data_IF_284095222387
#
_entry.id   IF_284095222387
#
_cell.length_a   1.000
_cell.length_b   1.000
_cell.length_c   1.000
_cell.angle_alpha   90.00
_cell.angle_beta   90.00
_cell.angle_gamma   90.00
#
_symmetry.space_group_name_H-M   'P 1'
#
loop_
_entity.id
_entity.type
_entity.pdbx_description
1 polymer ?
#
# COMPACT_ATOMS: atom_id res chain seq x y z
N UNK A 1 -15.76 7.77 -2.45
CA UNK A 1 -14.66 6.95 -1.49
C UNK A 1 -15.10 7.92 -0.32
N UNK A 2 -15.20 6.64 1.00
CA UNK A 2 -15.39 7.48 2.12
C UNK A 2 -14.53 8.38 2.70
N UNK A 3 -14.76 8.88 4.20
CA UNK A 3 -13.90 10.12 4.59
C UNK A 3 -12.67 9.55 5.22
N UNK A 4 -12.30 9.22 4.40
CA UNK A 4 -10.64 8.13 5.06
C UNK A 4 -9.68 9.68 5.26
N UNK A 5 -9.14 9.51 6.00
CA UNK A 5 -7.70 10.28 6.49
C UNK A 5 -6.32 9.83 6.96
N UNK A 6 -5.61 10.14 6.43
CA UNK A 6 -4.11 9.77 6.49
C UNK A 6 -3.78 10.07 7.68
N UNK A 7 -2.41 9.66 8.63
CA UNK A 7 -2.13 9.95 9.85
C UNK A 7 -1.14 11.33 9.61
N UNK A 8 -1.73 12.29 10.49
CA UNK A 8 -1.18 14.11 10.12
C UNK A 8 0.49 13.65 10.12
N UNK A 9 0.96 12.89 10.75
CA UNK A 9 2.57 12.63 10.74
C UNK A 9 3.69 12.64 8.98
N UNK A 10 2.50 12.07 7.66
CA UNK A 10 2.54 12.37 6.84
C UNK A 10 2.13 14.01 6.28
N UNK A 11 1.83 14.95 7.12
CA UNK A 11 1.34 15.90 6.70
C UNK A 11 2.50 16.99 7.05
N UNK A 12 3.44 17.47 6.47
CA UNK A 12 4.43 18.58 6.74
C UNK A 12 3.86 19.79 6.44
N UNK A 13 4.50 20.95 7.10
CA UNK A 13 4.56 22.46 7.10
C UNK A 13 5.92 23.10 6.72
N UNK A 14 5.81 23.58 5.69
CA UNK A 14 6.78 24.81 5.47
C UNK A 14 6.64 25.86 4.61
N UNK A 15 7.03 26.80 5.55
CA UNK A 15 6.65 28.74 5.57
C UNK A 15 5.08 29.04 4.83
N UNK A 16 4.08 27.89 5.82
CA UNK A 16 2.88 28.06 5.66
C UNK A 16 2.33 27.15 4.56
N UNK A 17 3.14 26.74 3.72
CA UNK A 17 2.76 25.43 2.62
C UNK A 17 2.64 24.31 3.09
N UNK A 18 1.43 23.36 2.96
CA UNK A 18 0.99 22.25 3.68
C UNK A 18 1.47 21.19 2.53
N UNK A 19 2.38 20.37 2.82
CA UNK A 19 2.76 19.09 1.99
C UNK A 19 2.02 18.05 2.79
N UNK A 20 1.69 16.91 1.89
CA UNK A 20 1.33 15.34 2.29
C UNK A 20 1.61 14.83 1.39
N UNK A 21 2.40 13.33 2.10
CA UNK A 21 2.79 12.51 1.43
C UNK A 21 2.05 11.80 0.65
N UNK A 22 0.91 11.01 1.08
CA UNK A 22 -0.76 10.79 0.83
C UNK A 22 -1.64 11.67 0.52
N UNK A 23 -2.40 11.51 -0.34
CA UNK A 23 -3.44 12.52 -0.70
C UNK A 23 -4.84 11.47 -1.37
N UNK A 24 -5.97 12.03 -1.42
CA UNK A 24 -6.75 11.17 -1.76
C UNK A 24 -7.55 12.25 -2.46
N UNK A 25 -8.08 12.41 -3.87
CA UNK A 25 -8.69 13.14 -4.77
C UNK A 25 -10.01 13.33 -4.02
N UNK A 26 -10.52 14.69 -3.58
CA UNK A 26 -11.61 15.17 -3.12
C UNK A 26 -12.28 16.19 -4.30
N UNK A 27 -13.56 16.16 -4.90
CA UNK A 27 -14.17 17.35 -5.86
C UNK A 27 -14.26 18.42 -4.78
N UNK A 28 -12.85 18.99 -4.46
CA UNK A 28 -12.96 19.96 -3.21
C UNK A 28 -11.62 20.92 -3.53
N UNK A 29 -11.60 22.38 -3.52
CA UNK A 29 -10.36 22.83 -3.70
C UNK A 29 -8.96 22.92 -2.84
N UNK A 30 -8.26 22.29 -3.20
CA UNK A 30 -6.75 21.73 -1.87
C UNK A 30 -6.49 23.13 -1.59
N UNK A 31 -5.75 22.97 -0.53
CA UNK A 31 -4.83 23.83 0.20
C UNK A 31 -3.31 23.18 0.31
N UNK A 32 -3.33 22.22 -0.20
CA UNK A 32 -1.87 21.75 0.06
C UNK A 32 -1.11 21.01 -1.38
N UNK A 33 -0.19 20.83 -1.14
CA UNK A 33 0.46 19.83 -2.24
C UNK A 33 0.61 18.87 -1.89
N UNK A 34 0.71 17.92 -2.82
CA UNK A 34 0.70 16.03 -2.29
C UNK A 34 2.36 15.29 -3.49
N UNK A 35 2.48 14.36 -2.60
CA UNK A 35 3.29 13.49 -3.93
C UNK A 35 2.49 12.35 -4.35
N UNK A 36 1.84 11.86 -3.53
CA UNK A 36 0.83 10.93 -3.70
C UNK A 36 -0.48 10.89 -4.10
N UNK A 37 -1.24 10.68 -4.80
CA UNK A 37 -3.02 11.30 -4.79
C UNK A 37 -3.66 9.68 -5.25
N UNK A 38 -4.47 9.46 -3.88
CA UNK A 38 -5.65 8.50 -4.56
C UNK A 38 -6.72 8.43 -5.02
N UNK A 39 -7.30 8.21 -6.34
CA UNK A 39 -8.64 8.49 -6.72
C UNK A 39 -9.32 7.05 -6.69
N UNK A 40 -10.83 7.40 -6.43
CA UNK A 40 -11.77 5.72 -6.97
C UNK A 40 -12.17 6.07 -8.58
N UNK A 41 -11.71 4.66 -8.82
CA UNK A 41 -12.27 5.42 -10.29
C UNK A 41 -13.39 4.18 -10.10
N UNK A 42 -14.87 5.33 -10.80
CA UNK A 42 -15.92 4.70 -10.68
C UNK A 42 -17.07 5.28 -11.56
N UNK A 43 -17.67 4.92 -12.07
CA UNK A 43 -18.83 5.68 -13.04
C UNK A 43 -19.27 6.94 -12.38
N UNK A 44 -18.85 7.38 -11.52
CA UNK A 44 -19.13 8.72 -10.94
C UNK A 44 -17.68 9.73 -11.22
N UNK A 45 -16.75 9.30 -11.83
CA UNK A 45 -15.53 9.82 -11.65
C UNK A 45 -15.11 10.78 -12.83
N UNK A 46 -15.18 12.08 -12.84
CA UNK A 46 -14.32 12.81 -13.98
C UNK A 46 -13.23 13.09 -13.89
N UNK A 47 -12.69 12.65 -15.10
CA UNK A 47 -11.54 12.46 -15.58
C UNK A 47 -11.08 13.36 -15.76
N UNK A 48 -11.54 14.82 -16.08
CA UNK A 48 -10.88 16.07 -16.14
C UNK A 48 -10.93 16.36 -14.85
N UNK A 49 -12.16 16.38 -13.91
CA UNK A 49 -12.07 17.27 -12.33
C UNK A 49 -10.64 16.36 -11.91
N UNK A 50 -9.72 15.01 -11.97
CA UNK A 50 -8.93 14.52 -11.22
C UNK A 50 -7.62 14.96 -12.10
N UNK A 51 -7.92 14.95 -13.17
CA UNK A 51 -6.48 15.86 -13.77
C UNK A 51 -6.15 17.09 -13.51
N UNK A 52 -7.44 17.92 -13.17
CA UNK A 52 -7.34 19.30 -12.52
C UNK A 52 -6.90 19.44 -11.16
N UNK A 53 -7.29 18.46 -10.16
CA UNK A 53 -6.94 18.07 -9.17
C UNK A 53 -5.64 17.83 -8.89
N UNK A 54 -4.72 17.11 -9.70
CA UNK A 54 -3.68 16.26 -9.42
C UNK A 54 -2.52 17.88 -10.31
N UNK A 55 -2.73 18.56 -10.75
CA UNK A 55 -2.55 19.95 -11.22
C UNK A 55 -2.33 20.88 -10.23
N UNK A 56 -3.37 20.81 -8.94
CA UNK A 56 -3.76 21.73 -7.69
C UNK A 56 -3.10 21.44 -6.86
N UNK A 57 -2.86 20.13 -6.63
CA UNK A 57 -1.94 19.38 -5.41
C UNK A 57 -0.72 19.10 -5.94
N UNK A 58 0.04 19.50 -7.12
CA UNK A 58 0.80 19.50 -7.77
C UNK A 58 1.76 17.46 -7.59
N UNK A 59 0.49 17.03 -7.34
CA UNK A 59 0.98 15.68 -7.38
C UNK A 59 2.04 14.72 -8.43
N UNK A 60 3.00 14.39 -7.99
CA UNK A 60 3.70 13.51 -8.95
C UNK A 60 3.24 12.32 -9.36
N UNK A 61 2.60 11.08 -8.54
CA UNK A 61 1.81 10.41 -9.06
C UNK A 61 0.51 10.43 -8.84
N UNK A 62 -0.08 9.97 -9.46
CA UNK A 62 -1.95 9.49 -9.23
C UNK A 62 -1.79 7.94 -9.67
N UNK A 63 -2.73 7.60 -8.74
CA UNK A 63 -2.84 5.95 -8.55
C UNK A 63 -4.47 5.76 -8.53
N UNK A 64 -5.12 5.34 -9.85
CA UNK A 64 -6.14 5.05 -9.80
C UNK A 64 -7.10 3.26 -8.79
N UNK A 65 -7.58 3.23 -7.62
CA UNK A 65 -8.15 2.23 -6.94
C UNK A 65 -9.06 1.80 -8.06
N UNK A 66 -9.35 0.55 -8.56
CA UNK A 66 -9.82 -0.30 -8.92
C UNK A 66 -10.30 -1.06 -8.48
N UNK A 67 -11.85 -1.27 -7.90
CA UNK A 67 -12.67 -2.58 -7.32
C UNK A 67 -13.40 -3.62 -8.53
N UNK A 68 -13.70 -2.86 -9.19
CA UNK A 68 -14.33 -3.31 -10.18
C UNK A 68 -13.69 -3.54 -11.94
N UNK A 69 -14.52 -3.92 -13.47
CA UNK A 69 -14.00 -3.67 -14.22
C UNK A 69 -14.81 -2.49 -14.64
N UNK A 70 -14.48 -1.06 -15.20
CA UNK A 70 -14.61 -0.02 -15.36
C UNK A 70 -14.39 0.82 -16.49
N UNK A 71 -14.61 1.63 -16.78
CA UNK A 71 -14.26 2.68 -18.18
C UNK A 71 -13.11 2.75 -18.09
N UNK A 72 -11.95 2.16 -19.02
CA UNK A 72 -10.95 2.44 -19.61
C UNK A 72 -9.94 4.41 -19.22
N UNK A 73 -11.21 5.03 -20.10
CA UNK A 73 -11.04 6.53 -20.16
C UNK A 73 -10.24 6.99 -18.79
N UNK A 74 -11.20 6.36 -17.44
CA UNK A 74 -11.22 6.94 -16.18
C UNK A 74 -9.94 5.89 -15.77
N UNK A 75 -9.00 5.20 -15.93
CA UNK A 75 -7.94 4.48 -15.82
C UNK A 75 -6.85 5.09 -16.45
N UNK A 76 -6.96 5.77 -17.88
CA UNK A 76 -5.73 6.00 -18.57
C UNK A 76 -4.97 7.13 -18.26
N UNK A 77 -5.96 8.29 -17.40
CA UNK A 77 -5.50 9.55 -16.74
C UNK A 77 -4.56 8.88 -15.58
N UNK A 78 -4.20 7.69 -14.68
CA UNK A 78 -3.51 7.39 -13.84
C UNK A 78 -2.25 6.80 -14.03
N UNK A 79 -1.30 7.03 -13.50
CA UNK A 79 0.01 6.84 -13.65
C UNK A 79 0.40 5.32 -13.20
N UNK A 80 -0.64 4.91 -12.12
CA UNK A 80 -0.52 3.40 -11.69
C UNK A 80 -2.36 3.08 -11.88
N UNK A 81 -2.53 1.88 -11.94
CA UNK A 81 -4.14 1.19 -11.23
C UNK A 81 -3.68 0.26 -10.58
N UNK A 82 -4.47 0.37 -9.37
CA UNK A 82 -4.47 -0.54 -8.19
C UNK A 82 -5.74 -1.19 -7.52
N UNK A 83 -5.19 -2.86 -8.23
CA UNK A 83 -6.58 -3.48 -8.16
C UNK A 83 -6.81 -3.92 -6.69
N UNK A 84 -7.69 -3.93 -6.43
CA UNK A 84 -8.17 -4.68 -4.82
C UNK A 84 -9.71 -4.66 -4.77
N UNK A 85 -9.87 -5.45 -3.84
CA UNK A 85 -11.82 -5.44 -3.61
C UNK A 85 -12.37 -4.53 -2.98
N UNK A 86 -13.85 -3.93 -2.87
CA UNK A 86 -13.79 -3.05 -2.47
C UNK A 86 -13.88 -2.72 -1.25
N UNK A 87 -14.36 -3.80 -0.36
CA UNK A 87 -14.03 -3.73 1.20
C UNK A 87 -12.45 -3.41 1.46
N UNK A 88 -11.68 -3.80 0.54
CA UNK A 88 -10.27 -3.29 0.70
C UNK A 88 -9.53 -1.93 1.00
N UNK A 89 -10.40 -0.89 0.33
CA UNK A 89 -9.85 0.17 0.20
C UNK A 89 -9.14 0.98 0.92
N UNK A 90 -9.75 1.32 2.08
CA UNK A 90 -9.16 1.83 3.16
C UNK A 90 -8.01 0.99 3.99
N UNK A 91 -8.10 0.00 3.48
CA UNK A 91 -6.89 -1.20 4.19
C UNK A 91 -5.90 -0.71 3.30
N UNK A 92 -5.68 -0.93 2.32
CA UNK A 92 -4.90 -0.02 0.90
C UNK A 92 -4.58 0.93 1.48
N UNK A 93 -5.67 2.24 1.51
CA UNK A 93 -4.87 3.25 2.13
C UNK A 93 -3.72 3.48 3.24
N UNK A 94 -4.32 2.67 4.16
CA UNK A 94 -3.55 2.55 5.34
C UNK A 94 -2.23 2.00 5.47
N UNK A 95 -2.29 0.74 4.51
CA UNK A 95 -0.50 0.25 4.13
C UNK A 95 -0.11 1.13 3.38
N UNK A 96 -0.36 1.98 2.62
CA UNK A 96 0.64 3.39 2.12
C UNK A 96 1.14 3.51 3.30
N UNK A 97 0.24 4.16 4.23
CA UNK A 97 0.59 5.21 5.28
C UNK A 97 1.55 4.54 6.21
N UNK A 98 1.60 2.58 6.17
CA UNK A 98 1.98 2.38 7.26
C UNK A 98 3.77 1.97 6.39
N UNK A 99 3.67 1.95 4.89
CA UNK A 99 5.02 1.75 4.57
C UNK A 99 6.14 3.10 4.36
N UNK A 100 5.33 4.23 4.73
CA UNK A 100 6.43 5.43 4.54
C UNK A 100 5.85 5.76 6.04
N UNK A 101 5.21 6.01 7.17
CA UNK A 101 5.28 6.48 8.23
C UNK A 101 6.07 6.41 9.11
N UNK A 102 7.05 7.39 9.92
CA UNK A 102 7.67 7.90 10.14
C UNK A 102 8.10 7.32 11.53
N UNK A 103 7.10 6.47 12.14
CA UNK A 103 6.57 5.86 13.58
C UNK A 103 6.52 4.40 12.75
N UNK A 104 6.70 3.76 11.88
CA UNK A 104 6.86 2.69 11.47
C UNK A 104 8.18 1.85 12.12
N UNK A 105 8.02 0.65 12.52
CA UNK A 105 9.23 -0.17 12.86
C UNK A 105 10.97 -0.08 11.96
N UNK A 106 9.94 -0.84 11.03
CA UNK A 106 10.65 -0.70 9.57
C UNK A 106 9.87 0.18 8.38
N UNK A 107 10.52 1.31 8.13
CA UNK A 107 9.80 1.69 6.79
C UNK A 107 10.37 1.69 5.41
N UNK A 108 9.92 1.78 4.71
CA UNK A 108 10.19 2.34 3.12
C UNK A 108 10.32 3.59 3.03
N UNK A 109 11.81 3.92 2.68
CA UNK A 109 11.87 5.21 1.90
C UNK A 109 10.90 5.61 0.88
N UNK A 110 10.23 6.98 1.10
CA UNK A 110 9.28 7.30 0.29
C UNK A 110 10.20 8.02 -1.49
N UNK A 111 11.11 7.90 -1.26
CA UNK A 111 12.04 8.09 -3.12
C UNK A 111 12.09 6.72 -3.52
N UNK A 112 12.00 5.51 -2.42
CA UNK A 112 12.03 4.01 -3.37
C UNK A 112 10.59 4.03 -3.76
N UNK A 113 9.66 3.96 -2.84
CA UNK A 113 8.47 3.59 -3.20
C UNK A 113 7.95 4.37 -4.89
N UNK A 114 8.36 5.69 -5.00
CA UNK A 114 8.30 6.61 -5.67
C UNK A 114 8.45 6.08 -7.42
N UNK A 115 9.87 5.67 -6.84
CA UNK A 115 10.58 4.77 -8.00
C UNK A 115 10.06 3.96 -8.56
N UNK A 116 9.74 2.62 -7.21
CA UNK A 116 9.04 1.66 -7.98
C UNK A 116 7.37 1.97 -8.43
N UNK A 117 6.81 2.98 -8.21
CA UNK A 117 5.55 3.29 -9.07
C UNK A 117 5.84 3.70 -10.00
N UNK A 118 6.80 4.67 -10.16
CA UNK A 118 6.89 5.45 -11.82
C UNK A 118 7.50 4.09 -12.45
N UNK A 119 7.88 3.15 -12.29
CA UNK A 119 8.41 1.51 -13.22
C UNK A 119 7.23 0.44 -13.38
N UNK A 120 5.82 0.78 -12.81
CA UNK A 120 5.21 -0.24 -12.68
C UNK A 120 3.70 0.50 -12.82
N UNK A 121 3.07 0.07 -14.20
CA UNK A 121 1.81 0.98 -14.57
C UNK A 121 0.46 0.14 -13.27
N UNK A 122 0.76 -1.41 -13.07
CA UNK A 122 -0.17 -2.04 -12.53
C UNK A 122 0.43 -2.31 -10.82
N UNK A 123 -0.84 -2.31 -10.04
CA UNK A 123 -0.25 -2.62 -9.02
C UNK A 123 -1.72 -3.81 -8.69
N UNK A 124 -1.43 -4.82 -7.68
CA UNK A 124 -2.32 -5.77 -7.23
C UNK A 124 -2.25 -5.68 -6.05
N UNK A 125 -3.07 -5.56 -5.29
CA UNK A 125 -3.24 -5.70 -3.52
C UNK A 125 -3.66 -6.96 -3.22
N UNK A 126 -3.19 -7.90 -2.38
CA UNK A 126 -3.75 -8.69 -1.40
C UNK A 126 -3.52 -8.79 -0.28
N UNK A 127 -3.94 -9.07 0.74
CA UNK A 127 -3.99 -9.45 2.58
C UNK A 127 -4.10 -10.86 2.77
N UNK A 128 -3.50 -10.94 3.90
CA UNK A 128 -3.66 -12.35 4.82
C UNK A 128 -3.66 -12.05 6.23
N UNK A 129 -3.87 -13.02 6.74
CA UNK A 129 -3.94 -12.76 8.57
C UNK A 129 -3.61 -14.14 9.65
N UNK A 130 -3.09 -13.99 10.31
CA UNK A 130 -3.40 -15.58 11.31
C UNK A 130 -2.69 -15.14 12.84
N UNK A 131 -3.47 -15.69 13.76
CA UNK A 131 -3.19 -15.43 15.17
C UNK A 131 -3.09 -17.24 15.65
N UNK A 132 -1.67 -16.77 16.58
CA UNK A 132 -1.13 -17.65 17.04
C UNK A 132 0.32 -17.90 16.46
N UNK A 133 0.65 -19.41 17.07
CA UNK A 133 2.48 -19.67 16.98
C UNK A 133 2.63 -19.12 15.82
N UNK A 134 4.24 -18.90 15.48
CA UNK A 134 4.59 -18.28 13.99
C UNK A 134 3.07 -17.98 13.04
N UNK A 135 2.39 -16.95 13.47
CA UNK A 135 1.47 -16.53 12.88
C UNK A 135 2.13 -15.32 11.68
N UNK A 136 3.38 -14.98 11.87
CA UNK A 136 4.13 -14.07 10.52
C UNK A 136 4.36 -15.52 9.41
N UNK A 137 4.62 -16.50 9.71
CA UNK A 137 4.71 -17.40 8.57
C UNK A 137 3.84 -18.15 8.14
N UNK A 138 2.27 -18.36 8.87
CA UNK A 138 1.41 -18.28 8.18
C UNK A 138 0.92 -17.17 7.86
N UNK A 139 1.00 -16.60 8.00
CA UNK A 139 0.08 -15.26 7.27
C UNK A 139 1.08 -15.29 5.64
N UNK A 140 2.26 -15.36 5.54
CA UNK A 140 3.01 -15.37 4.37
C UNK A 140 2.63 -16.53 3.63
N UNK A 141 2.58 -17.91 4.34
CA UNK A 141 2.38 -18.97 3.42
C UNK A 141 0.67 -18.55 2.46
N UNK A 142 -0.20 -18.43 3.27
CA UNK A 142 -1.82 -18.21 2.67
C UNK A 142 -1.48 -16.70 1.56
N UNK A 143 -0.61 -16.19 1.47
CA UNK A 143 -0.43 -15.32 0.50
C UNK A 143 -0.17 -16.26 -1.04
N UNK A 144 1.01 -16.91 -0.83
CA UNK A 144 1.22 -18.18 -1.65
C UNK A 144 0.29 -19.22 -2.16
N UNK A 145 -0.16 -19.56 -1.33
CA UNK A 145 -1.53 -20.25 -1.36
C UNK A 145 -2.60 -19.74 -2.49
N UNK A 146 -2.88 -18.97 -2.45
CA UNK A 146 -3.56 -18.01 -3.55
C UNK A 146 -3.22 -18.32 -5.35
N UNK A 147 -4.49 -19.18 -5.37
CA UNK A 147 -3.97 -19.15 -6.98
C UNK A 147 -3.56 -19.29 -8.42
N UNK A 148 -3.89 -17.41 -7.94
CA UNK A 148 -3.02 -16.80 -9.24
C UNK A 148 -1.89 -15.35 -8.87
N UNK A 149 -0.57 -15.32 -7.92
CA UNK A 149 -0.29 -14.74 -8.09
C UNK A 149 0.28 -13.80 -9.35
N UNK A 150 0.35 -12.71 -9.21
CA UNK A 150 0.32 -11.75 -10.39
C UNK A 150 1.96 -12.05 -10.77
N UNK A 151 2.37 -12.27 -11.83
CA UNK A 151 3.79 -11.71 -12.72
C UNK A 151 4.28 -10.48 -11.85
N UNK A 152 5.15 -10.24 -10.87
CA UNK A 152 5.77 -8.95 -10.14
C UNK A 152 7.11 -8.75 -10.49
N UNK A 153 7.31 -7.75 -10.93
CA UNK A 153 8.43 -7.42 -10.74
C UNK A 153 9.28 -6.52 -9.61
N UNK A 154 8.39 -6.25 -8.71
CA UNK A 154 8.71 -5.62 -7.43
C UNK A 154 7.76 -6.32 -6.19
N UNK A 155 7.71 -6.38 -5.08
CA UNK A 155 7.08 -6.23 -3.96
C UNK A 155 6.94 -5.21 -3.04
N UNK A 156 6.18 -5.24 -2.26
CA UNK A 156 5.97 -4.36 -1.40
C UNK A 156 5.20 -5.24 -0.19
N UNK A 157 5.54 -5.15 1.14
CA UNK A 157 4.95 -5.91 2.07
C UNK A 157 4.54 -5.00 3.33
N UNK A 158 3.58 -4.88 3.82
CA UNK A 158 3.61 -4.11 5.08
C UNK A 158 2.77 -4.78 6.02
N UNK A 159 4.03 -5.72 7.58
CA UNK A 159 3.44 -6.45 8.50
C UNK A 159 3.25 -5.65 9.75
N UNK A 160 1.97 -6.26 10.02
CA UNK A 160 1.22 -5.42 11.54
C UNK A 160 1.51 -6.90 12.15
N UNK A 161 2.28 -6.42 13.14
CA UNK A 161 2.35 -7.57 14.31
C UNK A 161 2.67 -6.90 15.90
N UNK A 162 2.17 -7.75 17.18
CA UNK A 162 2.91 -7.49 18.50
C UNK A 162 4.04 -6.47 18.40
N UNK A 163 4.05 -5.35 19.47
CA UNK A 163 5.50 -5.15 19.53
C UNK A 163 6.86 -6.21 20.62
N UNK A 164 6.19 -7.14 20.49
CA UNK A 164 7.16 -8.25 21.09
C UNK A 164 7.57 -9.41 20.20
N UNK A 165 6.96 -9.01 19.25
CA UNK A 165 7.93 -9.58 17.76
C UNK A 165 9.31 -9.51 17.58
N UNK A 166 10.52 -10.40 17.63
CA UNK A 166 11.48 -10.34 17.45
C UNK A 166 12.12 -10.08 15.77
N UNK A 167 13.59 -9.15 15.74
CA UNK A 167 13.83 -9.24 14.03
C UNK A 167 13.61 -10.65 13.48
N UNK A 168 14.26 -11.95 13.97
CA UNK A 168 14.36 -13.03 13.76
C UNK A 168 12.99 -13.45 12.68
N UNK A 169 12.25 -13.48 13.44
CA UNK A 169 10.81 -13.43 12.89
C UNK A 169 10.60 -12.51 11.93
N UNK A 170 10.74 -11.44 11.55
CA UNK A 170 10.24 -10.71 10.47
C UNK A 170 11.77 -11.06 9.57
N UNK A 171 13.18 -11.53 9.77
CA UNK A 171 14.17 -11.71 8.83
C UNK A 171 13.33 -13.21 8.18
N UNK A 172 12.69 -13.90 9.15
CA UNK A 172 12.21 -15.35 8.37
C UNK A 172 10.94 -14.79 7.47
N UNK A 173 10.58 -13.91 7.27
CA UNK A 173 9.40 -13.69 6.58
C UNK A 173 10.11 -13.35 5.09
N UNK A 174 11.12 -12.42 5.43
CA UNK A 174 11.90 -11.50 3.94
C UNK A 174 12.61 -12.79 3.27
N UNK A 175 13.02 -14.03 3.68
CA UNK A 175 13.87 -14.83 3.38
C UNK A 175 12.82 -15.92 2.94
N UNK A 176 11.59 -16.06 3.15
CA UNK A 176 10.28 -17.12 2.61
C UNK A 176 9.87 -16.37 1.42
N UNK A 177 10.03 -15.35 1.70
CA UNK A 177 8.77 -14.22 0.43
C UNK A 177 10.35 -14.48 -0.87
N UNK A 178 11.30 -14.22 -0.51
CA UNK A 178 12.58 -14.09 -1.53
C UNK A 178 12.72 -15.58 -2.14
N UNK A 179 12.99 -16.08 -1.39
CA UNK A 179 12.69 -18.11 -1.50
C UNK A 179 11.69 -18.27 -2.27
N UNK A 180 10.39 -18.30 -1.94
CA UNK A 180 9.45 -18.15 -3.45
C UNK A 180 9.38 -17.68 -4.23
N UNK A 181 9.45 -15.84 -4.60
CA UNK A 181 9.75 -15.28 -5.67
C UNK A 181 10.55 -15.95 -6.46
N UNK A 182 11.93 -16.47 -6.15
CA UNK A 182 12.84 -16.93 -6.54
C UNK A 182 12.40 -18.46 -7.53
N UNK A 183 11.16 -18.90 -6.95
CA UNK A 183 10.94 -19.90 -7.51
C UNK A 183 9.06 -19.59 -8.48
N UNK A 184 8.67 -18.68 -8.26
CA UNK A 184 7.68 -18.52 -9.37
C UNK A 184 8.16 -17.47 -10.32
N UNK A 185 9.27 -16.71 -10.17
CA UNK A 185 9.94 -15.72 -11.90
C UNK A 185 11.16 -16.15 -12.27
N UNK A 186 11.23 -16.19 -13.29
CA UNK A 186 12.32 -15.95 -14.12
C UNK A 186 13.42 -14.83 -13.45
N UNK A 187 13.04 -13.68 -13.14
CA UNK A 187 13.64 -12.10 -13.03
C UNK A 187 13.78 -12.76 -11.67
N UNK A 188 14.73 -11.23 -11.32
CA UNK A 188 15.25 -10.88 -10.14
C UNK A 188 14.14 -10.02 -9.10
N UNK A 189 12.70 -10.18 -8.96
CA UNK A 189 12.00 -9.66 -8.23
C UNK A 189 12.40 -9.10 -6.97
N UNK A 190 12.51 -7.92 -7.16
CA UNK A 190 12.74 -7.15 -5.85
C UNK A 190 11.91 -6.74 -4.65
N UNK A 191 12.08 -7.20 -3.53
CA UNK A 191 11.62 -6.91 -2.17
C UNK A 191 11.44 -5.81 -1.39
N UNK A 192 10.87 -5.43 -1.04
CA UNK A 192 10.70 -4.00 0.09
C UNK A 192 9.93 -4.15 1.13
N UNK A 193 10.57 -4.24 2.50
CA UNK A 193 9.62 -4.63 3.37
C UNK A 193 9.25 -3.80 4.27
N UNK A 194 7.87 -3.24 4.92
CA UNK A 194 7.24 -2.15 6.29
C UNK A 194 6.92 -3.21 7.21
N UNK A 195 7.57 -2.96 8.36
CA UNK A 195 7.15 -3.43 9.73
C UNK A 195 6.34 -2.83 10.72
N UNK A 196 5.43 -2.29 10.96
CA UNK A 196 4.66 -1.73 12.53
C UNK A 196 4.14 -2.30 13.29
N UNK A 197 3.70 -1.88 14.47
CA UNK A 197 3.48 -2.83 15.47
C UNK A 197 2.11 -2.03 16.11
N UNK A 198 1.44 -3.18 16.36
CA UNK A 198 0.24 -2.75 17.06
C UNK A 198 -0.12 -4.15 18.05
N UNK A 199 -0.21 -4.06 19.54
CA UNK A 199 -0.76 -5.11 20.28
C UNK A 199 -1.96 -5.52 20.39
N UNK A 200 -2.91 -4.90 20.00
CA UNK A 200 -3.99 -5.00 20.01
C UNK A 200 -4.73 -4.40 18.92
N UNK A 201 -5.96 -5.30 17.83
CA UNK A 201 -6.76 -4.34 16.72
C UNK A 201 -7.89 -5.74 16.76
N UNK A 202 -8.68 -4.94 15.92
CA UNK A 202 -10.00 -6.27 15.52
C UNK A 202 -9.49 -7.83 14.88
N UNK A 203 -8.22 -7.86 14.53
CA UNK A 203 -7.54 -9.10 14.45
C UNK A 203 -7.47 -10.52 15.70
N UNK A 204 -6.71 -9.48 16.66
CA UNK A 204 -5.82 -9.98 17.88
C UNK A 204 -5.97 -9.04 18.90
N UNK A 205 -5.89 -10.09 20.21
CA UNK A 205 -6.26 -9.41 21.92
C UNK A 205 -5.01 -9.07 21.65
N UNK A 206 -4.56 -8.00 23.03
CA UNK A 206 -3.15 -7.81 23.66
C UNK A 206 -2.99 -8.97 24.64
N UNK A 207 -1.64 -9.27 24.08
CA UNK A 207 -1.06 -10.57 24.72
C UNK A 207 -0.88 -12.21 23.67
N UNK A 208 -1.56 -11.85 22.55
CA UNK A 208 -1.82 -12.70 21.30
C UNK A 208 -1.02 -12.39 20.19
N UNK A 209 -0.26 -13.30 19.66
CA UNK A 209 0.52 -13.12 18.77
C UNK A 209 -0.25 -13.27 17.17
N UNK A 210 -0.75 -12.39 16.73
CA UNK A 210 -1.43 -11.63 15.52
C UNK A 210 -0.21 -11.40 14.36
N UNK A 211 -0.75 -11.64 13.22
CA UNK A 211 -0.11 -11.20 11.99
C UNK A 211 -0.47 -10.79 10.82
N UNK A 212 -0.80 -9.21 10.91
CA UNK A 212 -1.74 -9.13 9.56
C UNK A 212 -0.77 -8.70 8.52
N UNK A 213 -0.96 -8.96 7.49
CA UNK A 213 0.27 -8.79 6.09
C UNK A 213 -0.91 -8.36 4.66
N UNK A 214 -0.19 -7.00 4.34
CA UNK A 214 -0.57 -6.57 3.22
C UNK A 214 0.63 -6.95 2.51
N UNK A 215 0.22 -7.37 0.83
CA UNK A 215 0.95 -7.16 -0.07
C UNK A 215 0.72 -6.73 -1.35
N UNK A 216 1.96 -5.42 -1.81
CA UNK A 216 1.60 -5.44 -3.50
C UNK A 216 2.48 -5.59 -4.28
N UNK A 217 2.15 -6.49 -5.08
CA UNK A 217 2.23 -7.33 -6.69
C UNK A 217 2.76 -5.78 -7.59
N UNK A 218 3.66 -5.32 -7.86
CA UNK A 218 3.79 -4.25 -8.59
C UNK A 218 4.67 -4.60 -10.18
N UNK A 219 4.04 -4.14 -11.16
CA UNK A 219 4.98 -4.76 -12.67
C UNK A 219 4.77 -3.49 -13.61
#
# INVERSE_FOLDING_TARGET
MQNFTFHPSLIKSHNGEKLAWLDIYQATTPNHKAVITFYLANSETDSADVVRYKQQVESEILIAIQTHEIDDECLEIADNVLHCQSHEIETVLKMFERMVADYAFIWIDLQYLIEVLKKSKTLHFQQCHAIGTDSIMQATKQIFDKMNLPEAKTILTCAVVPSDTGFEEVGNMDELMAKRMKNCSSDNVNLYSAVNFEDENTLWNKGEKGCWLGVLFAN
#
